data_IF_984325565602
#
_entry.id   IF_984325565602
#
_cell.length_a   1.000
_cell.length_b   1.000
_cell.length_c   1.000
_cell.angle_alpha   90.00
_cell.angle_beta   90.00
_cell.angle_gamma   90.00
#
_symmetry.space_group_name_H-M   'P 1'
#
loop_
_entity.id
_entity.type
_entity.pdbx_description
1 polymer ?
#
# COMPACT_ATOMS: atom_id res chain seq x y z
N UNK A 1 -13.63 20.18 20.69
CA UNK A 1 -14.14 21.46 20.45
C UNK A 1 -15.49 21.25 21.23
N UNK A 2 -15.86 22.27 22.07
CA UNK A 2 -16.92 22.91 22.37
C UNK A 2 -17.59 23.90 21.75
N UNK A 3 -18.61 24.29 21.60
CA UNK A 3 -19.57 25.46 21.11
C UNK A 3 -19.68 26.31 22.39
N UNK A 4 -19.12 26.72 22.97
CA UNK A 4 -19.09 27.56 24.11
C UNK A 4 -20.45 28.78 24.67
N UNK A 5 -20.57 29.08 22.95
CA UNK A 5 -22.37 29.90 23.13
C UNK A 5 -23.18 29.17 23.56
N UNK A 6 -23.25 28.14 23.26
CA UNK A 6 -24.67 27.15 23.18
C UNK A 6 -24.29 26.28 24.33
N UNK A 7 -23.51 25.47 25.19
CA UNK A 7 -23.03 25.05 26.10
C UNK A 7 -21.46 24.41 25.96
N UNK A 8 -21.18 23.62 27.07
CA UNK A 8 -19.68 23.49 27.65
C UNK A 8 -19.69 22.02 26.67
N UNK A 9 -20.80 21.13 26.26
CA UNK A 9 -20.45 19.74 26.14
C UNK A 9 -19.54 19.71 24.65
N UNK A 10 -18.99 19.19 24.27
CA UNK A 10 -18.44 19.06 23.15
C UNK A 10 -19.26 18.95 21.90
N UNK A 11 -18.70 19.13 20.69
CA UNK A 11 -19.19 19.12 19.36
C UNK A 11 -18.96 17.90 18.48
N UNK A 12 -17.28 18.14 18.59
CA UNK A 12 -16.53 17.15 18.29
C UNK A 12 -14.89 17.25 18.45
N UNK A 13 -14.89 16.06 17.92
CA UNK A 13 -13.49 15.33 18.47
C UNK A 13 -12.68 14.71 17.92
N UNK A 14 -11.16 15.38 17.94
CA UNK A 14 -10.02 14.85 16.71
C UNK A 14 -10.09 13.50 18.14
N UNK A 15 -9.64 12.31 17.20
CA UNK A 15 -9.55 11.31 18.25
C UNK A 15 -8.62 10.56 17.56
N UNK A 16 -7.67 10.94 16.68
CA UNK A 16 -6.03 10.73 15.82
C UNK A 16 -6.45 9.15 15.66
N UNK A 17 -5.76 8.33 16.02
CA UNK A 17 -5.86 7.12 15.62
C UNK A 17 -5.81 6.19 16.98
N UNK A 18 -6.56 6.67 17.98
CA UNK A 18 -7.48 6.38 18.78
C UNK A 18 -8.71 5.13 18.39
N UNK A 19 -10.15 6.01 17.80
CA UNK A 19 -11.26 5.21 17.39
C UNK A 19 -11.39 6.08 16.30
N UNK A 20 -11.40 5.37 15.11
CA UNK A 20 -11.75 5.24 13.41
C UNK A 20 -13.08 5.26 13.22
N UNK A 21 -13.61 5.31 11.89
CA UNK A 21 -15.11 4.52 11.75
C UNK A 21 -15.75 3.25 11.35
N UNK A 22 -15.76 2.52 12.36
CA UNK A 22 -15.76 1.20 12.08
C UNK A 22 -14.86 0.74 12.86
N UNK A 23 -13.59 0.87 13.30
CA UNK A 23 -12.67 0.32 14.18
C UNK A 23 -11.91 1.41 14.83
N UNK A 24 -10.17 0.68 15.77
CA UNK A 24 -9.93 1.32 16.90
C UNK A 24 -8.36 1.14 16.10
N UNK A 25 -7.38 2.26 16.94
CA UNK A 25 -5.82 2.07 16.90
C UNK A 25 -5.68 0.60 16.83
N UNK A 26 -4.10 0.52 16.15
CA UNK A 26 -3.53 -0.74 16.58
C UNK A 26 -2.32 -0.37 17.49
N UNK A 27 -1.91 -1.35 17.78
CA UNK A 27 -1.51 -1.48 19.99
C UNK A 27 -0.45 -1.92 19.48
N UNK A 28 0.17 -2.83 18.48
CA UNK A 28 1.06 -3.03 18.00
C UNK A 28 2.89 -2.68 17.68
N UNK A 29 2.74 -2.19 17.37
CA UNK A 29 4.25 -1.33 16.76
C UNK A 29 4.78 -1.27 17.44
N UNK A 30 4.98 -1.10 19.08
CA UNK A 30 6.32 -1.60 19.58
C UNK A 30 6.92 -2.79 20.34
N UNK A 31 5.79 -3.94 19.74
CA UNK A 31 6.59 -4.76 19.97
C UNK A 31 5.48 -5.64 21.10
N UNK A 32 5.74 -6.97 21.37
CA UNK A 32 4.52 -8.15 22.06
C UNK A 32 4.67 -7.21 23.61
N UNK A 33 5.54 -6.63 24.54
CA UNK A 33 5.96 -6.54 25.61
C UNK A 33 5.01 -5.13 25.89
N UNK A 34 5.05 -4.02 24.96
CA UNK A 34 4.33 -3.05 25.24
C UNK A 34 2.90 -3.16 24.98
N UNK A 35 2.29 -4.01 23.59
CA UNK A 35 1.19 -4.54 22.99
C UNK A 35 0.44 -4.33 23.99
N UNK A 36 -0.02 -5.09 25.41
CA UNK A 36 -0.58 -5.26 26.51
C UNK A 36 -1.14 -3.83 27.28
N UNK A 37 0.28 -3.65 27.42
CA UNK A 37 0.26 -1.59 27.79
C UNK A 37 -0.61 -0.46 27.13
N UNK A 38 -0.37 -1.03 26.09
CA UNK A 38 -1.19 0.15 24.86
C UNK A 38 -2.61 -0.21 25.13
N UNK A 39 -2.50 -1.71 24.62
CA UNK A 39 -4.22 -2.19 24.63
C UNK A 39 -5.00 -1.50 25.79
N UNK A 40 -4.31 -1.88 27.21
CA UNK A 40 -4.99 -1.04 28.24
C UNK A 40 -5.53 0.58 28.35
N UNK A 41 -4.72 1.08 27.37
CA UNK A 41 -4.86 3.21 27.44
C UNK A 41 -5.36 2.65 26.80
N UNK A 42 -5.40 2.21 25.12
CA UNK A 42 -6.38 2.51 24.45
C UNK A 42 -7.61 1.92 24.78
N UNK A 43 -8.33 0.87 25.20
CA UNK A 43 -9.10 0.94 26.09
C UNK A 43 -9.57 2.12 26.76
N UNK A 44 -9.11 2.42 28.06
CA UNK A 44 -9.16 3.13 28.91
C UNK A 44 -9.12 4.79 28.31
N UNK A 45 -8.71 4.88 27.62
CA UNK A 45 -8.97 6.26 26.23
C UNK A 45 -10.01 6.31 25.96
N UNK A 46 -10.59 5.27 25.23
CA UNK A 46 -11.73 5.25 24.94
C UNK A 46 -13.12 5.28 25.24
N UNK A 47 -13.31 3.82 26.74
CA UNK A 47 -14.13 3.92 27.46
C UNK A 47 -14.25 5.09 28.62
N UNK A 48 -13.59 5.60 29.12
CA UNK A 48 -13.58 6.42 30.05
C UNK A 48 -13.00 8.09 29.96
N UNK A 49 -12.61 8.26 28.58
CA UNK A 49 -12.20 9.66 28.53
C UNK A 49 -13.12 9.81 27.21
N UNK A 50 -13.23 9.07 25.93
CA UNK A 50 -13.98 9.78 24.81
C UNK A 50 -15.58 9.34 24.62
N UNK A 51 -15.85 8.37 25.11
CA UNK A 51 -17.19 7.95 25.27
C UNK A 51 -18.25 8.70 26.28
N UNK A 52 -17.77 9.18 27.38
CA UNK A 52 -18.33 9.88 27.90
C UNK A 52 -18.85 11.51 27.58
N UNK A 53 -17.97 11.83 26.62
CA UNK A 53 -17.98 13.25 25.98
C UNK A 53 -19.93 13.02 25.16
N UNK A 54 -20.20 12.29 25.02
CA UNK A 54 -21.34 12.44 24.39
C UNK A 54 -21.69 11.77 23.14
N UNK A 55 -23.02 11.31 23.13
CA UNK A 55 -23.60 10.57 21.70
C UNK A 55 -23.29 11.01 20.46
N UNK A 56 -23.95 12.67 20.89
CA UNK A 56 -24.14 13.81 19.56
C UNK A 56 -22.78 14.29 19.02
N UNK A 57 -21.35 14.08 19.34
CA UNK A 57 -20.30 14.11 19.39
C UNK A 57 -19.65 13.85 17.83
N UNK A 58 -18.93 14.70 17.37
CA UNK A 58 -19.07 14.50 15.87
C UNK A 58 -17.01 13.71 15.87
N UNK A 59 -17.13 12.66 15.42
CA UNK A 59 -15.98 12.13 15.45
C UNK A 59 -14.89 12.48 14.20
N UNK A 60 -13.47 12.72 14.26
CA UNK A 60 -12.57 13.47 13.65
C UNK A 60 -11.16 12.21 13.61
N UNK A 61 -11.41 11.25 13.02
CA UNK A 61 -9.67 10.16 13.07
C UNK A 61 -9.33 11.03 11.87
N UNK A 62 -8.03 10.67 12.29
CA UNK A 62 -6.81 10.90 11.62
C UNK A 62 -6.55 10.03 9.87
N UNK A 63 -7.06 8.96 10.31
CA UNK A 63 -6.90 8.06 8.94
C UNK A 63 -8.53 7.27 8.60
N UNK A 64 -8.58 6.99 7.68
CA UNK A 64 -10.19 6.44 7.06
C UNK A 64 -9.35 4.80 6.41
N UNK A 65 -10.67 4.51 5.62
CA UNK A 65 -10.52 3.04 4.96
C UNK A 65 -9.30 3.09 4.11
N UNK A 66 -8.32 1.79 4.78
CA UNK A 66 -7.21 1.55 3.52
C UNK A 66 -5.66 1.45 4.51
N UNK A 67 -5.48 2.58 5.76
CA UNK A 67 -4.84 3.19 6.48
C UNK A 67 -4.25 1.35 7.07
N UNK A 68 -2.85 1.45 7.14
CA UNK A 68 -2.13 0.67 7.89
C UNK A 68 -2.46 0.78 9.60
N UNK A 69 -2.87 1.85 9.91
CA UNK A 69 -3.02 2.96 11.36
C UNK A 69 -4.34 2.04 11.70
N UNK A 70 -5.05 1.05 11.42
CA UNK A 70 -5.99 0.42 11.56
C UNK A 70 -6.30 -0.55 11.06
N UNK A 71 -6.98 -2.05 11.17
CA UNK A 71 -7.24 -3.22 10.91
C UNK A 71 -8.28 -3.42 9.78
N UNK A 72 -9.36 -2.63 10.04
CA UNK A 72 -10.82 -2.53 8.98
C UNK A 72 -11.17 -1.22 9.48
N UNK A 73 -10.87 -0.06 9.53
CA UNK A 73 -11.39 1.17 8.90
C UNK A 73 -12.51 1.26 7.78
N UNK A 74 -14.14 1.64 7.63
CA UNK A 74 -14.70 1.87 7.05
C UNK A 74 -14.55 3.16 5.89
N UNK A 75 -15.09 3.01 4.84
CA UNK A 75 -14.77 3.95 3.96
C UNK A 75 -15.72 5.09 4.33
N UNK A 76 -16.87 5.36 5.27
CA UNK A 76 -17.22 5.99 5.58
C UNK A 76 -16.76 7.28 6.33
N UNK A 77 -16.32 8.28 5.86
CA UNK A 77 -15.58 9.57 6.56
C UNK A 77 -16.18 10.17 7.77
N UNK A 78 -17.39 10.30 8.38
CA UNK A 78 -18.57 11.02 8.69
C UNK A 78 -18.90 9.83 9.94
N UNK A 79 -18.81 9.76 10.95
CA UNK A 79 -19.72 9.31 12.44
C UNK A 79 -19.66 10.09 13.42
N UNK A 80 -20.22 9.61 14.37
CA UNK A 80 -20.61 10.29 15.77
C UNK A 80 -20.19 9.06 16.95
N UNK A 81 -19.84 9.51 18.30
CA UNK A 81 -19.46 8.88 19.19
C UNK A 81 -20.85 7.66 19.48
N UNK A 82 -21.86 8.32 19.55
CA UNK A 82 -22.93 7.51 19.36
C UNK A 82 -23.26 6.23 18.46
N UNK A 83 -23.31 6.68 17.16
CA UNK A 83 -22.56 5.80 16.01
C UNK A 83 -22.01 4.52 16.24
N UNK A 84 -20.76 5.22 16.57
CA UNK A 84 -19.33 4.07 16.71
C UNK A 84 -19.76 3.39 17.98
N UNK A 85 -20.49 3.96 19.20
CA UNK A 85 -20.97 3.11 20.75
C UNK A 85 -21.84 1.84 20.13
N UNK A 86 -23.06 2.02 19.10
CA UNK A 86 -23.61 1.34 18.69
C UNK A 86 -23.36 0.34 17.61
N UNK A 87 -21.95 0.71 16.79
CA UNK A 87 -21.73 0.14 15.33
C UNK A 87 -20.26 -0.60 15.26
N UNK A 88 -19.19 -0.21 16.19
CA UNK A 88 -18.41 -0.09 15.94
C UNK A 88 -18.01 -1.42 16.60
N UNK A 89 -17.38 -2.78 16.35
CA UNK A 89 -17.01 -4.11 16.74
C UNK A 89 -16.41 -4.08 18.17
N UNK A 90 -15.39 -3.17 17.69
CA UNK A 90 -14.57 -3.40 19.15
C UNK A 90 -15.25 -2.31 20.38
N UNK A 91 -16.34 -1.73 20.26
CA UNK A 91 -16.37 -0.84 21.27
C UNK A 91 -18.15 -1.94 21.99
N UNK A 92 -17.95 -3.27 21.15
CA UNK A 92 -18.87 -4.12 21.75
C UNK A 92 -18.09 -5.03 22.67
N UNK A 93 -17.11 -5.23 22.50
CA UNK A 93 -16.36 -6.38 23.70
C UNK A 93 -16.52 -5.69 24.69
N UNK A 94 -16.27 -7.03 25.54
CA UNK A 94 -15.86 -6.70 27.55
C UNK A 94 -14.60 -6.39 27.02
N UNK A 95 -14.18 -5.74 28.69
CA UNK A 95 -12.65 -5.55 28.33
C UNK A 95 -11.40 -6.37 28.01
N UNK A 96 -11.53 -7.81 28.94
CA UNK A 96 -10.77 -8.83 28.63
C UNK A 96 -10.46 -9.15 26.95
N UNK A 97 -12.14 -9.60 26.36
CA UNK A 97 -12.22 -9.29 24.99
C UNK A 97 -11.31 -8.36 23.75
N UNK A 98 -11.78 -7.28 24.45
CA UNK A 98 -10.96 -6.10 23.83
C UNK A 98 -9.38 -6.20 23.91
N UNK A 99 -8.64 -6.64 25.09
CA UNK A 99 -7.08 -6.86 24.98
C UNK A 99 -6.72 -7.67 24.84
N UNK A 100 -7.58 -9.09 24.37
CA UNK A 100 -7.43 -10.58 23.93
C UNK A 100 -7.01 -10.33 22.29
N UNK A 101 -7.69 -9.53 21.57
CA UNK A 101 -7.98 -9.19 20.50
C UNK A 101 -6.88 -8.41 19.76
N UNK A 102 -6.76 -6.98 20.77
CA UNK A 102 -5.54 -6.48 20.15
C UNK A 102 -4.05 -6.78 20.79
N UNK A 103 -3.95 -7.87 21.61
CA UNK A 103 -2.56 -8.73 21.88
C UNK A 103 -2.74 -9.67 21.12
N UNK A 104 -3.35 -9.79 20.49
CA UNK A 104 -3.39 -10.69 19.05
C UNK A 104 -3.65 -10.37 17.65
N UNK A 105 -3.54 -9.05 17.50
CA UNK A 105 -3.72 -8.58 16.20
C UNK A 105 -1.95 -8.16 15.65
N UNK A 106 -1.87 -8.58 14.54
CA UNK A 106 -0.63 -8.36 13.49
C UNK A 106 -0.92 -7.90 12.64
N UNK A 107 -0.87 -6.40 12.22
CA UNK A 107 -0.76 -5.93 11.14
C UNK A 107 0.48 -5.19 10.43
N UNK A 108 0.79 -5.22 9.23
CA UNK A 108 2.00 -5.53 8.36
C UNK A 108 2.22 -3.79 8.86
N UNK A 109 3.59 -3.70 9.07
CA UNK A 109 4.58 -2.18 9.58
C UNK A 109 5.11 -1.83 8.47
N UNK A 110 5.18 -1.15 7.79
CA UNK A 110 6.03 -0.81 6.68
C UNK A 110 7.28 -0.36 7.18
N UNK A 111 8.92 -0.70 6.28
CA UNK A 111 10.10 -0.03 7.16
C UNK A 111 9.79 1.17 7.04
N UNK A 112 9.62 2.20 6.18
CA UNK A 112 9.46 3.42 6.16
C UNK A 112 9.06 4.10 7.65
N UNK A 113 8.24 3.29 8.47
CA UNK A 113 7.77 3.87 9.71
C UNK A 113 9.00 4.38 10.90
N UNK A 114 10.14 3.77 10.60
CA UNK A 114 10.86 3.88 11.55
C UNK A 114 12.02 5.26 10.96
N UNK A 115 11.45 5.69 9.93
CA UNK A 115 12.30 6.85 9.34
C UNK A 115 11.12 7.82 10.22
N UNK A 116 9.77 7.68 9.80
CA UNK A 116 8.60 8.85 10.30
C UNK A 116 8.85 8.94 11.40
N UNK A 117 9.02 7.80 12.71
CA UNK A 117 8.99 7.95 14.16
C UNK A 117 10.08 8.65 14.16
N UNK A 118 11.32 8.76 13.49
CA UNK A 118 12.59 9.29 13.79
C UNK A 118 12.19 11.10 13.59
N UNK A 119 11.76 11.26 12.03
CA UNK A 119 11.50 12.69 11.91
C UNK A 119 10.43 13.20 12.51
N UNK A 120 9.30 12.77 12.98
CA UNK A 120 8.57 13.31 13.95
C UNK A 120 8.48 13.32 15.30
N UNK A 121 9.68 13.03 15.67
CA UNK A 121 10.42 13.45 17.22
C UNK A 121 11.42 14.48 17.09
N UNK A 122 12.28 13.98 16.22
CA UNK A 122 13.31 15.05 15.49
C UNK A 122 13.28 16.17 15.30
N UNK A 123 11.75 16.31 14.36
CA UNK A 123 11.57 17.23 13.40
C UNK A 123 12.33 17.33 12.26
N UNK A 124 11.23 17.07 10.80
CA UNK A 124 11.80 16.70 9.62
C UNK A 124 12.53 17.77 9.19
N UNK A 125 13.52 17.14 7.79
CA UNK A 125 14.49 18.39 7.31
C UNK A 125 13.04 19.53 6.91
N UNK A 126 13.26 20.66 7.11
CA UNK A 126 12.45 21.84 6.60
C UNK A 126 12.77 22.30 5.14
N UNK A 127 10.91 21.83 4.22
CA UNK A 127 11.31 22.29 3.02
C UNK A 127 11.08 23.41 2.49
N UNK A 128 11.41 24.41 2.24
CA UNK A 128 11.11 25.64 1.44
C UNK A 128 9.74 25.77 0.80
N UNK A 129 10.36 24.68 -0.35
CA UNK A 129 9.01 24.43 -0.82
C UNK A 129 9.27 23.10 -1.71
N UNK A 130 8.08 22.43 -2.14
CA UNK A 130 8.14 21.43 -2.95
C UNK A 130 9.44 20.95 -4.15
N UNK A 131 9.79 19.65 -4.11
CA UNK A 131 10.72 19.42 -4.85
C UNK A 131 10.56 19.67 -6.54
N UNK A 132 10.97 20.45 -7.20
CA UNK A 132 11.14 20.39 -8.65
C UNK A 132 11.73 20.05 -9.54
N UNK A 133 11.78 18.68 -9.84
CA UNK A 133 12.18 17.86 -10.53
C UNK A 133 12.47 17.78 -11.98
N UNK A 134 13.75 18.03 -12.85
CA UNK A 134 13.43 18.33 -14.02
C UNK A 134 13.17 17.26 -14.89
N UNK A 135 12.44 17.56 -15.78
CA UNK A 135 12.52 16.78 -17.11
C UNK A 135 13.64 16.06 -17.64
N UNK A 136 13.77 14.88 -17.85
CA UNK A 136 15.00 13.94 -18.02
C UNK A 136 14.45 13.50 -19.80
N UNK A 137 15.35 14.04 -20.85
CA UNK A 137 15.75 13.28 -22.19
C UNK A 137 15.74 11.90 -21.68
N UNK A 138 15.64 10.75 -22.40
CA UNK A 138 15.70 9.54 -22.09
C UNK A 138 17.48 9.05 -22.09
N UNK A 139 18.12 10.06 -22.52
CA UNK A 139 20.03 9.93 -22.62
C UNK A 139 20.07 10.43 -20.87
N UNK A 140 19.72 11.43 -20.58
CA UNK A 140 19.93 11.75 -19.22
C UNK A 140 19.01 10.76 -18.06
N UNK A 141 17.93 10.40 -18.43
CA UNK A 141 17.34 9.47 -17.53
C UNK A 141 17.91 8.34 -17.29
N UNK A 142 19.18 7.42 -18.46
CA UNK A 142 19.65 6.37 -18.38
C UNK A 142 20.69 6.74 -17.70
N UNK A 143 21.33 7.54 -17.73
CA UNK A 143 22.56 8.30 -17.42
C UNK A 143 22.14 7.99 -16.18
N UNK A 144 21.26 8.74 -15.38
CA UNK A 144 20.87 8.76 -13.73
C UNK A 144 20.75 7.29 -13.44
N UNK A 145 20.09 6.52 -14.24
CA UNK A 145 19.90 4.53 -13.76
C UNK A 145 21.24 4.32 -13.57
N UNK A 146 22.22 4.58 -13.94
CA UNK A 146 23.45 4.18 -14.20
C UNK A 146 24.53 4.80 -13.07
N UNK A 147 23.93 5.75 -12.75
CA UNK A 147 24.56 6.55 -11.79
C UNK A 147 23.94 5.80 -10.05
N UNK A 148 22.70 5.13 -10.17
CA UNK A 148 22.70 4.52 -9.27
C UNK A 148 21.19 4.61 -8.48
N UNK A 149 20.43 5.65 -8.99
CA UNK A 149 19.24 6.35 -9.37
C UNK A 149 17.94 4.94 -9.07
N UNK A 150 17.04 5.00 -8.33
CA UNK A 150 15.85 3.76 -8.70
C UNK A 150 14.44 4.31 -9.33
N UNK A 151 13.96 3.70 -10.22
CA UNK A 151 13.18 4.14 -11.40
C UNK A 151 11.74 3.62 -10.77
N UNK A 152 10.97 4.38 -10.91
CA UNK A 152 9.58 4.16 -10.46
C UNK A 152 8.43 4.48 -11.31
N UNK A 153 7.50 3.74 -11.93
CA UNK A 153 6.60 3.66 -12.95
C UNK A 153 5.61 3.64 -12.40
N UNK A 154 4.41 4.89 -12.50
CA UNK A 154 3.50 4.65 -11.48
C UNK A 154 2.29 4.74 -12.71
N UNK A 155 2.43 4.39 -14.18
CA UNK A 155 1.58 3.88 -15.16
C UNK A 155 0.72 2.81 -15.05
N UNK A 156 -0.12 2.50 -15.20
CA UNK A 156 -1.32 1.26 -14.84
C UNK A 156 -0.53 -0.07 -15.14
N UNK A 157 -0.42 -1.13 -14.39
CA UNK A 157 -0.59 -1.77 -14.80
C UNK A 157 -0.03 -3.13 -15.75
N UNK A 158 -1.25 -2.74 -16.62
CA UNK A 158 -1.73 -2.71 -18.38
C UNK A 158 -0.46 -2.29 -19.25
N UNK A 159 -0.27 -0.68 -18.96
CA UNK A 159 0.68 -0.20 -19.36
C UNK A 159 1.87 -0.52 -19.14
N UNK A 160 2.39 -1.38 -18.16
CA UNK A 160 3.67 -1.34 -17.42
C UNK A 160 3.84 -2.72 -17.97
N UNK A 161 3.26 -3.49 -18.32
CA UNK A 161 2.75 -4.80 -18.83
C UNK A 161 3.59 -4.90 -20.33
N UNK A 162 2.76 -4.05 -21.04
CA UNK A 162 2.79 -3.50 -22.21
C UNK A 162 4.11 -3.00 -22.94
N UNK A 163 5.07 -2.67 -21.84
CA UNK A 163 6.18 -1.90 -22.04
C UNK A 163 6.49 -1.05 -20.49
N UNK A 164 8.06 -1.42 -20.01
CA UNK A 164 8.59 -0.71 -19.18
C UNK A 164 10.05 -0.53 -19.16
N UNK A 165 10.62 0.33 -18.83
CA UNK A 165 12.45 0.16 -18.24
C UNK A 165 12.59 -0.73 -17.71
N UNK A 166 13.84 -1.53 -18.33
CA UNK A 166 14.73 -2.54 -17.54
C UNK A 166 15.03 -2.16 -16.19
N UNK A 167 14.48 -2.95 -14.94
CA UNK A 167 14.56 -2.85 -13.45
C UNK A 167 14.13 -1.54 -12.99
N UNK A 168 12.45 -1.19 -13.36
CA UNK A 168 11.83 -0.45 -12.59
C UNK A 168 10.98 -1.28 -11.86
N UNK A 169 10.22 -0.30 -10.87
CA UNK A 169 9.25 -0.66 -9.59
C UNK A 169 8.09 -0.11 -10.50
N UNK A 170 7.03 -1.28 -10.48
CA UNK A 170 6.03 -0.94 -10.84
C UNK A 170 5.00 -0.34 -9.94
N UNK A 171 4.53 0.50 -9.56
CA UNK A 171 3.86 1.28 -8.28
C UNK A 171 2.98 2.24 -8.82
N UNK A 172 1.54 2.37 -9.18
CA UNK A 172 0.66 2.61 -9.34
C UNK A 172 0.44 4.11 -8.75
N UNK A 173 -0.24 4.97 -9.26
CA UNK A 173 -0.20 6.46 -8.67
C UNK A 173 -0.72 6.52 -7.16
N UNK A 174 -1.97 6.18 -7.12
CA UNK A 174 -2.24 5.98 -5.84
C UNK A 174 -1.77 4.76 -4.80
N UNK A 175 -0.98 3.53 -5.65
CA UNK A 175 -0.17 2.77 -4.93
C UNK A 175 1.25 3.73 -3.86
N UNK A 176 1.57 4.70 -4.18
CA UNK A 176 2.79 5.28 -3.92
C UNK A 176 3.07 6.03 -2.43
N UNK A 177 1.87 6.30 -1.78
CA UNK A 177 1.51 6.71 -0.26
C UNK A 177 2.01 5.12 0.18
N UNK A 178 0.99 3.90 -0.15
CA UNK A 178 1.16 2.77 0.52
C UNK A 178 2.55 1.70 0.48
N UNK A 179 2.97 2.01 -0.87
CA UNK A 179 4.07 0.96 -1.28
C UNK A 179 5.16 1.39 -1.70
N UNK A 180 5.52 2.72 -1.49
CA UNK A 180 6.93 3.05 -2.27
C UNK A 180 7.60 2.98 -0.78
N UNK A 181 7.08 3.02 0.25
CA UNK A 181 7.95 2.61 1.67
C UNK A 181 8.93 1.55 2.20
N UNK A 182 7.85 0.34 0.85
CA UNK A 182 8.24 -0.59 1.10
C UNK A 182 9.46 -1.39 0.36
N UNK A 183 9.94 -1.01 -0.93
CA UNK A 183 10.38 -0.76 -2.07
C UNK A 183 12.00 0.00 -2.40
N UNK A 184 11.51 1.26 -1.92
CA UNK A 184 12.40 2.66 -2.39
C UNK A 184 13.71 2.26 -0.92
N UNK A 185 14.52 3.17 -1.60
CA UNK A 185 15.66 3.44 -0.48
C UNK A 185 15.68 4.37 -0.25
N UNK A 186 16.10 5.43 0.83
CA UNK A 186 16.15 7.06 1.06
C UNK A 186 17.90 7.09 0.31
N UNK A 187 18.62 6.55 0.11
CA UNK A 187 20.15 6.48 -0.24
C UNK A 187 19.92 6.82 -1.65
N UNK A 188 18.91 6.78 -2.28
CA UNK A 188 19.07 6.29 -3.90
C UNK A 188 18.08 7.09 -4.27
N UNK A 189 18.45 8.11 -5.52
CA UNK A 189 17.71 9.33 -5.79
C UNK A 189 16.36 8.43 -7.10
N UNK A 190 15.28 9.37 -6.49
CA UNK A 190 13.92 8.74 -7.41
C UNK A 190 13.80 9.39 -8.49
N UNK A 191 13.41 8.21 -10.33
CA UNK A 191 13.24 9.23 -11.13
C UNK A 191 11.67 8.36 -11.35
N UNK A 192 10.56 9.62 -12.20
CA UNK A 192 9.49 8.84 -12.26
C UNK A 192 9.55 8.67 -13.85
N UNK A 193 9.02 7.61 -14.01
CA UNK A 193 8.27 7.40 -15.42
C UNK A 193 6.25 7.68 -15.18
N UNK A 194 5.81 8.51 -15.66
CA UNK A 194 4.62 9.15 -15.66
C UNK A 194 3.55 8.54 -16.52
N UNK A 195 2.32 8.51 -16.48
CA UNK A 195 1.54 8.60 -17.03
C UNK A 195 1.27 9.97 -18.46
N UNK A 196 1.31 10.98 -17.61
CA UNK A 196 1.06 12.57 -18.17
C UNK A 196 1.74 13.18 -16.79
N UNK A 197 2.44 14.18 -17.58
CA UNK A 197 3.05 15.47 -16.63
C UNK A 197 1.90 15.76 -15.46
N UNK A 198 0.97 15.91 -15.85
CA UNK A 198 -0.25 16.51 -14.83
C UNK A 198 -0.12 15.64 -13.80
N UNK A 199 0.26 14.25 -14.01
CA UNK A 199 0.49 13.76 -12.60
C UNK A 199 1.78 13.70 -11.56
N UNK A 200 3.07 14.37 -12.26
CA UNK A 200 4.18 15.37 -11.32
C UNK A 200 3.83 15.63 -9.86
N UNK A 201 3.25 16.77 -9.60
CA UNK A 201 3.03 17.22 -8.13
C UNK A 201 1.72 16.06 -7.43
N UNK A 202 1.13 15.25 -7.85
CA UNK A 202 1.04 14.18 -6.97
C UNK A 202 1.72 13.47 -6.48
N UNK A 203 2.20 12.90 -7.37
CA UNK A 203 3.63 12.06 -6.97
C UNK A 203 4.84 12.30 -6.45
N UNK A 204 5.16 13.66 -6.42
CA UNK A 204 6.03 14.21 -5.51
C UNK A 204 5.34 14.78 -4.15
N UNK A 205 4.33 14.81 -4.24
CA UNK A 205 3.45 15.50 -2.71
C UNK A 205 3.19 13.98 -2.02
N UNK A 206 3.26 12.50 -3.09
CA UNK A 206 3.23 11.30 -2.27
C UNK A 206 4.35 11.11 -1.63
N UNK A 207 5.33 10.78 -2.54
CA UNK A 207 7.36 11.04 -2.05
C UNK A 207 7.59 11.27 -0.64
N UNK A 208 7.30 12.39 -1.08
CA UNK A 208 7.80 13.78 -0.04
C UNK A 208 7.13 13.41 0.96
N UNK A 209 5.91 13.11 1.75
CA UNK A 209 4.81 12.63 2.61
C UNK A 209 5.48 11.48 3.47
N UNK A 210 6.06 10.40 2.66
CA UNK A 210 7.20 9.43 3.28
C UNK A 210 8.44 9.86 3.43
N UNK A 211 9.02 10.87 3.22
CA UNK A 211 10.31 11.25 3.92
C UNK A 211 11.19 10.86 2.41
N UNK A 212 10.67 10.84 1.04
CA UNK A 212 11.46 10.81 -0.04
C UNK A 212 11.73 11.72 -1.35
N UNK A 213 12.37 12.74 -0.64
CA UNK A 213 12.37 14.41 -1.09
C UNK A 213 13.52 14.83 -2.22
N UNK A 214 14.23 13.38 -2.31
CA UNK A 214 15.46 13.03 -3.56
C UNK A 214 15.12 12.37 -4.60
N UNK A 215 14.05 13.05 -5.58
CA UNK A 215 13.70 13.42 -6.85
C UNK A 215 14.45 13.68 -7.61
N UNK A 216 14.97 12.55 -8.58
CA UNK A 216 15.98 12.67 -9.39
C UNK A 216 15.51 13.46 -10.77
N UNK A 217 14.57 13.42 -11.69
CA UNK A 217 13.74 13.75 -12.45
C UNK A 217 12.45 12.97 -12.59
N UNK A 218 12.08 13.29 -14.17
CA UNK A 218 10.93 12.62 -14.74
C UNK A 218 11.21 11.98 -16.29
N UNK A 219 10.63 11.09 -16.27
CA UNK A 219 10.91 10.73 -17.74
C UNK A 219 10.08 11.80 -18.88
N UNK A 220 10.84 12.68 -19.79
CA UNK A 220 10.12 13.64 -20.93
C UNK A 220 11.27 14.20 -21.52
N UNK A 221 10.82 13.85 -22.74
CA UNK A 221 11.80 14.55 -23.76
C UNK A 221 11.50 15.90 -24.24
N UNK A 222 11.49 16.80 -24.00
CA UNK A 222 10.58 18.40 -24.24
C UNK A 222 9.50 18.47 -23.83
N UNK A 223 9.01 19.00 -24.71
CA UNK A 223 7.27 19.73 -24.33
C UNK A 223 6.33 18.73 -24.72
N UNK A 224 6.90 17.70 -25.57
CA UNK A 224 6.15 16.84 -26.88
C UNK A 224 5.84 15.32 -26.11
N UNK A 225 6.96 15.04 -26.02
CA UNK A 225 7.10 13.23 -25.80
C UNK A 225 7.54 13.67 -24.06
N UNK A 226 6.21 13.25 -23.42
CA UNK A 226 6.62 12.72 -21.86
C UNK A 226 6.40 11.17 -21.73
N UNK A 227 6.94 10.50 -20.60
CA UNK A 227 6.97 8.87 -20.22
C UNK A 227 7.30 8.32 -21.01
N UNK A 228 6.82 6.96 -21.06
CA UNK A 228 7.74 5.86 -21.90
C UNK A 228 7.52 6.44 -23.28
N UNK A 229 6.58 6.49 -24.36
CA UNK A 229 6.80 7.05 -25.06
C UNK A 229 8.06 7.76 -26.06
N UNK A 230 8.48 8.60 -24.96
CA UNK A 230 10.18 9.32 -25.47
C UNK A 230 11.09 8.32 -25.36
N UNK A 231 10.80 7.32 -24.39
CA UNK A 231 11.91 6.24 -24.62
C UNK A 231 12.41 5.01 -25.52
N UNK A 232 11.15 4.86 -26.14
CA UNK A 232 11.55 3.77 -27.14
C UNK A 232 10.89 4.40 -28.45
N UNK A 233 10.52 6.03 -28.84
CA UNK A 233 10.96 6.56 -29.80
C UNK A 233 12.45 7.32 -30.11
N UNK A 234 13.18 7.45 -29.02
CA UNK A 234 14.36 7.33 -28.69
C UNK A 234 15.44 6.03 -29.01
N UNK A 235 14.92 4.67 -29.14
CA UNK A 235 15.73 4.04 -29.65
C UNK A 235 15.91 2.84 -28.19
N UNK A 236 15.84 3.35 -27.37
CA UNK A 236 16.17 2.82 -25.77
C UNK A 236 15.28 1.16 -26.07
N UNK A 237 16.42 0.34 -25.43
CA UNK A 237 15.55 -0.78 -24.86
C UNK A 237 14.20 -0.58 -23.65
N UNK A 238 13.12 -1.44 -23.78
CA UNK A 238 12.42 -1.99 -22.85
C UNK A 238 12.12 -3.13 -22.60
N UNK A 239 11.75 -3.85 -21.85
CA UNK A 239 11.11 -5.11 -21.13
C UNK A 239 9.33 -4.93 -21.08
N UNK A 240 8.89 -6.62 -20.85
CA UNK A 240 7.29 -6.78 -20.72
C UNK A 240 7.29 -7.22 -19.45
N UNK A 241 6.21 -6.85 -19.20
CA UNK A 241 5.76 -7.60 -17.61
C UNK A 241 4.44 -9.13 -18.28
N UNK A 242 4.54 -10.10 -17.80
CA UNK A 242 3.26 -11.15 -18.83
C UNK A 242 2.17 -10.43 -17.87
N UNK A 243 1.11 -10.93 -18.76
CA UNK A 243 -0.29 -10.56 -18.25
C UNK A 243 -1.17 -11.70 -18.84
N UNK A 244 -1.86 -12.06 -17.14
CA UNK A 244 -2.96 -12.84 -17.47
C UNK A 244 -4.46 -12.55 -17.14
N UNK A 245 -5.12 -13.14 -18.06
CA UNK A 245 -6.30 -12.67 -17.47
C UNK A 245 -6.75 -13.92 -16.55
N UNK A 246 -8.09 -13.49 -15.52
CA UNK A 246 -8.45 -14.97 -14.59
C UNK A 246 -8.79 -16.57 -15.51
N UNK A 247 -9.41 -15.91 -16.80
CA UNK A 247 -9.58 -17.28 -17.81
C UNK A 247 -8.41 -18.10 -18.09
N UNK A 248 -7.26 -17.36 -18.44
CA UNK A 248 -6.03 -18.16 -18.87
C UNK A 248 -5.31 -18.67 -17.69
N UNK A 249 -5.27 -17.65 -16.27
CA UNK A 249 -5.36 -18.34 -14.94
C UNK A 249 -5.48 -19.90 -14.86
N UNK A 250 -7.10 -20.10 -15.09
CA UNK A 250 -8.15 -20.74 -14.99
C UNK A 250 -7.46 -21.92 -15.30
N UNK A 251 -7.21 -21.63 -17.07
CA UNK A 251 -7.14 -22.81 -17.96
C UNK A 251 -5.63 -23.59 -18.21
N UNK A 252 -4.78 -22.72 -17.10
CA UNK A 252 -3.29 -23.20 -17.11
C UNK A 252 -3.27 -24.11 -16.03
N UNK A 253 -4.28 -24.08 -14.68
CA UNK A 253 -4.85 -24.32 -13.87
C UNK A 253 -5.33 -26.12 -14.29
N UNK A 254 -6.58 -25.78 -14.83
CA UNK A 254 -6.92 -26.99 -15.39
C UNK A 254 -6.36 -27.88 -16.54
N UNK A 255 -5.02 -27.30 -17.01
CA UNK A 255 -3.97 -28.67 -17.80
C UNK A 255 -3.11 -28.70 -17.01
N UNK A 256 -2.88 -28.25 -15.58
CA UNK A 256 -1.90 -28.69 -15.02
C UNK A 256 -0.46 -28.13 -15.16
N UNK A 257 -0.68 -27.23 -15.68
CA UNK A 257 0.72 -25.95 -16.05
C UNK A 257 1.79 -26.57 -14.68
N UNK A 258 2.95 -26.15 -15.35
CA UNK A 258 3.81 -26.12 -14.33
C UNK A 258 4.01 -24.49 -13.77
N UNK A 259 3.73 -23.87 -12.91
CA UNK A 259 3.14 -23.00 -12.34
C UNK A 259 3.52 -22.46 -10.88
N UNK A 260 3.66 -21.25 -10.63
CA UNK A 260 2.98 -20.90 -8.90
C UNK A 260 1.97 -19.88 -9.04
N UNK A 261 0.68 -20.00 -8.74
CA UNK A 261 0.40 -18.29 -7.77
C UNK A 261 1.13 -18.10 -6.86
N UNK A 262 1.11 -16.74 -6.55
CA UNK A 262 1.35 -16.12 -5.44
C UNK A 262 0.49 -15.02 -5.41
N UNK A 263 -0.50 -15.16 -4.42
CA UNK A 263 -1.04 -14.23 -3.34
C UNK A 263 -0.32 -13.51 -2.61
N UNK A 264 -0.85 -12.19 -3.18
CA UNK A 264 0.41 -10.62 -2.83
C UNK A 264 -0.61 -9.94 -2.17
N UNK A 265 -1.82 -10.57 -1.47
CA UNK A 265 -2.60 -9.34 -0.12
C UNK A 265 -2.73 -9.73 0.95
N UNK A 266 -3.52 -8.96 1.41
CA UNK A 266 -2.80 -9.39 3.55
C UNK A 266 -3.21 -10.64 3.58
N UNK A 267 -2.76 -10.91 4.85
CA UNK A 267 -3.33 -12.17 5.97
C UNK A 267 -4.73 -12.03 5.96
N UNK A 268 -5.27 -11.17 6.01
CA UNK A 268 -6.73 -11.14 6.41
C UNK A 268 -7.80 -11.46 4.70
N UNK A 269 -7.67 -10.59 3.84
CA UNK A 269 -8.20 -10.88 2.37
C UNK A 269 -7.56 -12.36 2.05
N UNK A 270 -6.63 -13.25 2.78
CA UNK A 270 -6.35 -14.27 1.67
C UNK A 270 -7.24 -15.12 2.87
N UNK A 271 -7.50 -14.86 4.17
CA UNK A 271 -7.74 -16.06 4.97
C UNK A 271 -9.67 -15.67 4.51
N UNK A 272 -10.13 -14.88 4.04
CA UNK A 272 -11.22 -14.77 3.49
C UNK A 272 -11.47 -15.70 2.02
N UNK A 273 -10.37 -15.93 1.76
CA UNK A 273 -10.62 -16.90 -0.18
C UNK A 273 -9.50 -16.54 -0.91
N UNK A 274 -8.94 -17.33 -1.48
CA UNK A 274 -8.07 -17.74 -2.49
C UNK A 274 -7.83 -18.51 -3.35
N UNK A 275 -7.19 -18.75 -4.66
CA UNK A 275 -6.76 -20.07 -5.32
C UNK A 275 -6.22 -21.05 -4.82
N UNK A 276 -6.69 -21.91 -5.20
CA UNK A 276 -6.76 -22.93 -4.74
C UNK A 276 -4.82 -23.35 -5.14
N UNK A 277 -4.29 -23.99 -3.59
CA UNK A 277 -2.81 -24.62 -4.13
C UNK A 277 -2.12 -23.38 -4.01
N UNK A 278 -2.59 -21.83 -4.66
CA UNK A 278 -1.79 -20.42 -4.12
C UNK A 278 -0.42 -20.59 -3.01
N UNK A 279 0.90 -19.68 -3.40
CA UNK A 279 1.31 -19.55 -2.22
C UNK A 279 1.05 -17.89 -1.71
N UNK A 280 1.33 -17.48 -0.28
CA UNK A 280 0.70 -16.48 0.16
C UNK A 280 2.39 -15.57 0.77
N UNK A 281 2.64 -14.53 0.17
CA UNK A 281 3.82 -13.84 0.41
C UNK A 281 3.35 -12.21 -0.04
N UNK A 282 2.27 -11.44 1.49
CA UNK A 282 2.33 -10.20 0.92
C UNK A 282 3.46 -9.54 0.03
N UNK A 283 2.66 -8.57 -0.42
CA UNK A 283 3.93 -7.42 -1.50
C UNK A 283 4.88 -6.97 -0.83
N UNK A 284 4.74 -6.53 0.23
CA UNK A 284 5.31 -5.58 0.83
C UNK A 284 6.85 -6.19 1.65
N UNK A 285 6.93 -7.71 1.66
CA UNK A 285 7.71 -8.75 2.01
C UNK A 285 8.62 -9.27 1.38
N UNK A 286 8.19 -9.37 -0.38
CA UNK A 286 8.73 -9.74 -1.59
C UNK A 286 10.17 -9.91 -1.91
N UNK A 287 10.60 -8.40 -1.76
CA UNK A 287 12.04 -7.84 -2.15
C UNK A 287 13.16 -8.73 -0.83
N UNK A 288 12.63 -8.63 -0.02
CA UNK A 288 13.15 -9.20 1.60
C UNK A 288 12.94 -10.77 1.33
N UNK A 289 12.12 -11.54 0.76
CA UNK A 289 12.11 -12.72 0.75
C UNK A 289 12.02 -13.44 -0.13
N UNK A 290 12.25 -13.12 -1.51
CA UNK A 290 12.76 -13.25 -2.63
C UNK A 290 13.01 -15.26 -2.80
N UNK A 291 13.69 -15.56 -1.43
CA UNK A 291 14.01 -17.35 -1.12
C UNK A 291 12.85 -17.87 -0.66
N UNK A 292 11.94 -17.33 -0.71
CA UNK A 292 10.18 -17.78 -0.74
C UNK A 292 10.12 -17.56 -1.91
N UNK A 293 10.40 -17.49 -2.61
CA UNK A 293 9.42 -17.57 -4.27
C UNK A 293 10.30 -18.40 -5.24
N UNK A 294 9.74 -19.82 -5.39
CA UNK A 294 9.93 -20.83 -5.93
C UNK A 294 11.30 -20.33 -6.87
N UNK A 295 12.39 -20.96 -7.68
CA UNK A 295 13.80 -20.35 -8.45
C UNK A 295 13.59 -21.35 -9.74
N UNK A 296 12.78 -21.81 -10.13
CA UNK A 296 13.24 -22.44 -11.33
C UNK A 296 11.61 -22.65 -12.02
N UNK A 297 10.75 -21.59 -11.96
CA UNK A 297 9.24 -21.76 -12.47
C UNK A 297 8.57 -20.12 -12.84
N UNK A 298 7.94 -20.48 -13.77
CA UNK A 298 7.08 -19.01 -13.54
C UNK A 298 6.03 -19.14 -12.65
N UNK A 299 5.93 -17.57 -12.42
CA UNK A 299 5.35 -17.15 -11.59
C UNK A 299 4.09 -16.19 -11.78
N UNK A 300 2.94 -16.63 -11.45
CA UNK A 300 1.69 -15.52 -11.85
C UNK A 300 1.18 -14.96 -10.29
N UNK A 301 1.51 -13.26 -10.01
CA UNK A 301 0.99 -13.00 -8.74
C UNK A 301 -0.41 -12.55 -9.39
N UNK A 302 -0.99 -12.67 -7.74
CA UNK A 302 -2.68 -11.91 -7.91
C UNK A 302 -3.19 -11.41 -6.75
N UNK A 303 -3.59 -10.20 -6.93
CA UNK A 303 -3.63 -9.66 -5.60
C UNK A 303 -5.66 -9.29 -5.90
N UNK A 304 -6.11 -8.27 -5.04
CA UNK A 304 -7.40 -8.15 -5.83
C UNK A 304 -8.15 -7.71 -7.08
N UNK A 305 -7.15 -6.85 -7.94
CA UNK A 305 -7.43 -6.60 -9.23
C UNK A 305 -6.28 -5.92 -9.72
N UNK A 306 -5.09 -6.86 -9.47
CA UNK A 306 -3.45 -6.41 -10.18
C UNK A 306 -3.04 -5.55 -9.93
N UNK A 307 -2.92 -4.38 -9.49
CA UNK A 307 -1.94 -3.62 -8.81
C UNK A 307 -0.47 -3.80 -7.77
N UNK A 308 -1.05 -4.43 -6.81
CA UNK A 308 -0.23 -5.30 -6.36
C UNK A 308 0.78 -6.16 -6.80
N UNK A 309 -0.20 -6.81 -7.63
CA UNK A 309 0.39 -8.10 -8.56
C UNK A 309 1.35 -7.65 -9.24
N UNK A 310 1.49 -6.56 -10.17
CA UNK A 310 2.07 -5.69 -10.67
C UNK A 310 3.44 -5.25 -10.33
N UNK A 311 3.48 -4.42 -9.07
CA UNK A 311 4.34 -4.06 -8.04
C UNK A 311 5.58 -5.61 -7.57
N UNK A 312 4.66 -6.54 -7.05
CA UNK A 312 5.26 -8.37 -7.33
C UNK A 312 6.38 -8.79 -8.25
N UNK A 313 5.58 -8.32 -9.61
CA UNK A 313 5.92 -8.96 -10.33
C UNK A 313 7.06 -8.21 -10.87
N UNK A 314 7.65 -6.60 -10.91
CA UNK A 314 8.46 -6.17 -10.92
C UNK A 314 9.61 -6.37 -10.58
N UNK A 315 9.17 -6.29 -9.00
CA UNK A 315 10.32 -6.71 -8.13
C UNK A 315 11.18 -8.37 -8.57
N UNK A 316 10.18 -8.98 -8.90
CA UNK A 316 10.76 -10.41 -9.55
C UNK A 316 11.90 -10.40 -10.66
N UNK A 317 11.12 -9.30 -11.64
CA UNK A 317 11.90 -8.75 -12.89
C UNK A 317 13.45 -8.34 -12.64
N UNK A 318 13.07 -7.29 -11.56
CA UNK A 318 14.48 -6.22 -11.31
C UNK A 318 15.43 -7.41 -10.44
N UNK A 319 14.62 -8.48 -9.73
CA UNK A 319 15.79 -9.69 -9.38
C UNK A 319 16.55 -10.41 -10.32
N UNK A 320 15.98 -10.36 -11.63
CA UNK A 320 16.77 -11.00 -13.13
C UNK A 320 15.65 -12.50 -13.59
N UNK A 321 14.90 -12.35 -13.08
CA UNK A 321 13.46 -13.31 -13.11
C UNK A 321 12.70 -13.09 -13.90
N UNK A 322 12.71 -13.41 -15.23
CA UNK A 322 11.93 -13.32 -15.80
C UNK A 322 10.32 -13.80 -16.38
N UNK A 323 10.73 -14.68 -15.65
CA UNK A 323 8.91 -15.85 -16.51
C UNK A 323 8.27 -14.83 -14.81
N UNK A 324 7.53 -14.15 -14.56
CA UNK A 324 6.65 -12.95 -13.76
C UNK A 324 5.73 -12.45 -14.80
N UNK A 325 4.56 -13.21 -14.41
CA UNK A 325 3.01 -12.88 -14.42
C UNK A 325 2.15 -11.99 -14.01
N UNK A 326 1.85 -10.97 -13.79
CA UNK A 326 0.43 -9.88 -13.31
C UNK A 326 -0.91 -10.87 -13.95
N UNK A 327 -1.37 -10.90 -12.67
CA UNK A 327 -3.26 -10.98 -13.15
C UNK A 327 -4.32 -10.28 -13.13
N UNK A 328 -4.40 -10.13 -14.15
CA UNK A 328 -5.16 -8.85 -13.95
C UNK A 328 -6.97 -9.05 -13.40
N UNK A 329 -7.37 -7.62 -13.14
CA UNK A 329 -9.08 -8.66 -12.21
C UNK A 329 -8.70 -9.08 -10.85
N UNK A 330 -7.56 -10.28 -10.92
CA UNK A 330 -7.44 -10.12 -9.22
C UNK A 330 -8.21 -11.42 -8.93
N UNK A 331 -8.50 -11.37 -7.64
CA UNK A 331 -9.29 -12.27 -6.91
C UNK A 331 -10.73 -11.87 -6.81
N UNK A 332 -10.93 -10.64 -7.78
CA UNK A 332 -12.38 -9.50 -7.56
C UNK A 332 -12.84 -10.44 -8.98
N UNK A 333 -12.32 -10.57 -10.18
CA UNK A 333 -12.84 -10.72 -11.46
C UNK A 333 -12.73 -12.60 -11.14
N UNK A 334 -11.55 -13.33 -10.50
CA UNK A 334 -11.98 -14.63 -10.19
C UNK A 334 -13.19 -15.15 -9.37
N UNK A 335 -13.62 -14.36 -8.57
CA UNK A 335 -14.77 -14.42 -7.83
C UNK A 335 -16.29 -14.19 -8.79
N UNK A 336 -16.10 -12.99 -9.42
CA UNK A 336 -17.23 -12.68 -10.35
C UNK A 336 -17.43 -13.57 -11.17
N UNK A 337 -16.16 -14.26 -12.30
CA UNK A 337 -16.19 -15.56 -12.48
C UNK A 337 -16.85 -16.84 -12.21
N UNK A 338 -17.43 -16.95 -10.73
CA UNK A 338 -17.69 -17.85 -10.17
C UNK A 338 -16.39 -19.26 -9.78
N UNK A 339 -14.91 -18.86 -10.09
CA UNK A 339 -14.08 -20.01 -10.02
C UNK A 339 -13.77 -19.91 -8.65
N UNK A 340 -13.37 -21.59 -7.93
CA UNK A 340 -12.83 -21.98 -6.79
C UNK A 340 -11.95 -21.32 -5.89
N UNK A 341 -12.52 -21.13 -4.79
CA UNK A 341 -11.67 -20.82 -3.80
C UNK A 341 -11.81 -21.61 -2.57
N UNK A 342 -10.25 -21.48 -2.01
CA UNK A 342 -10.11 -21.94 -0.46
C UNK A 342 -10.41 -20.96 0.38
N UNK A 343 -11.12 -20.90 1.39
CA UNK A 343 -11.03 -20.18 2.56
C UNK A 343 -10.79 -21.16 3.91
N UNK A 344 -10.07 -20.08 4.78
CA UNK A 344 -9.47 -20.86 6.14
C UNK A 344 -11.36 -20.57 7.17
N UNK A 345 -11.23 -21.87 7.41
CA UNK A 345 -12.32 -21.74 8.70
C UNK A 345 -11.44 -20.76 9.46
N UNK A 346 -11.80 -19.60 10.37
CA UNK A 346 -11.32 -18.70 11.29
C UNK A 346 -12.24 -18.93 12.66
#
# INVERSE_FOLDING_TARGET
LADTTMNDNAIMVFTGDTIFVGDVGRTDLYGPRETLRLSEALYNSIFNKLLPLGDGVILCPAHGAGSVCGGAISEREWSTIGLERLKNPMLQKTHDEFIMFKVGERLERPPYFKKMEQYNLEGPPLLANLPNPPPLSPVEFQKRINQGAQVVDTRAPSAFGGSHIKGSYSIWMEGLPGYAGWVLSYDKPVLLVLESRRQLETAISYLVRLGYDQIGGYLCAGLEACGLESWYTSAFPFEHLGLLSVQELKDRLDRGDNFTVLDVRTDREWNEGHVENALHVYVGHIQKRLDKIPENQPVAFICSVGNRGSLAASILLRAGRREAYNVLGGMTAWQEADYPIIALKT
#
